data_IF_761580237836
#
_entry.id   IF_761580237836
#
_cell.length_a   1.000
_cell.length_b   1.000
_cell.length_c   1.000
_cell.angle_alpha   90.00
_cell.angle_beta   90.00
_cell.angle_gamma   90.00
#
_symmetry.space_group_name_H-M   'P 1'
#
loop_
_entity.id
_entity.type
_entity.pdbx_description
1 polymer ?
#
# COMPACT_ATOMS: atom_id res chain seq x y z
N UNK A 1 -7.72 22.90 12.65
CA UNK A 1 -8.13 21.57 11.55
C UNK A 1 -6.63 20.67 11.34
N UNK A 2 -6.90 18.95 11.40
CA UNK A 2 -5.87 18.52 11.83
C UNK A 2 -5.44 18.31 10.12
N UNK A 3 -3.82 18.42 10.21
CA UNK A 3 -3.01 18.69 8.87
C UNK A 3 -3.35 17.03 8.33
N UNK A 4 -3.32 16.94 7.21
CA UNK A 4 -3.55 15.57 6.35
C UNK A 4 -2.27 14.84 6.67
N UNK A 5 -1.59 14.68 6.74
CA UNK A 5 -0.46 14.12 7.50
C UNK A 5 -0.55 13.25 8.90
N UNK A 6 -1.13 14.54 9.49
CA UNK A 6 -1.67 14.16 11.15
C UNK A 6 -2.65 13.05 11.07
N UNK A 7 -3.41 13.27 9.98
CA UNK A 7 -4.74 11.88 10.06
C UNK A 7 -4.31 10.66 9.60
N UNK A 8 -3.66 10.91 8.40
CA UNK A 8 -2.51 9.27 7.66
C UNK A 8 -2.01 8.82 9.02
N UNK A 9 -1.30 9.64 9.91
CA UNK A 9 -0.31 9.09 10.76
C UNK A 9 -1.40 8.28 11.83
N UNK A 10 -2.47 9.19 12.30
CA UNK A 10 -3.25 8.44 12.91
C UNK A 10 -3.90 7.02 12.39
N UNK A 11 -4.21 7.14 10.89
CA UNK A 11 -5.10 5.82 10.86
C UNK A 11 -3.95 4.56 10.32
N UNK A 12 -2.61 4.71 10.19
CA UNK A 12 -1.36 3.88 9.94
C UNK A 12 -1.20 3.14 11.28
N UNK A 13 -1.13 4.37 12.31
CA UNK A 13 -0.89 3.71 13.75
C UNK A 13 -2.09 3.07 14.04
N UNK A 14 -2.89 3.36 13.84
CA UNK A 14 -4.25 2.52 14.35
C UNK A 14 -4.36 0.95 13.49
N UNK A 15 -4.32 0.68 12.51
CA UNK A 15 -4.09 -0.16 12.29
C UNK A 15 -2.76 -1.01 12.33
N UNK A 16 -1.56 -0.85 12.08
CA UNK A 16 -0.80 -1.41 12.95
C UNK A 16 -0.96 -2.29 13.86
N UNK A 17 -1.23 -0.92 15.51
CA UNK A 17 -2.02 -1.73 16.60
C UNK A 17 -2.64 -2.80 16.43
N UNK A 18 -4.03 -3.10 15.26
CA UNK A 18 -4.44 -3.90 15.40
C UNK A 18 -4.34 -5.09 14.91
N UNK A 19 -3.36 -4.73 14.04
CA UNK A 19 -2.18 -5.95 13.38
C UNK A 19 -1.57 -6.60 14.54
N UNK A 20 -0.80 -5.78 15.24
CA UNK A 20 0.33 -6.72 15.87
C UNK A 20 -0.66 -7.01 17.29
N UNK A 21 -1.53 -6.41 17.60
CA UNK A 21 -2.95 -7.40 18.44
C UNK A 21 -3.50 -8.77 18.23
N UNK A 22 -3.03 -9.06 17.20
CA UNK A 22 -3.89 -9.48 16.19
C UNK A 22 -5.13 -9.78 15.83
N UNK A 23 -5.62 -8.72 15.84
CA UNK A 23 -7.07 -8.14 15.79
C UNK A 23 -7.54 -8.31 14.12
N UNK A 24 -7.43 -8.88 13.41
CA UNK A 24 -7.51 -9.17 12.08
C UNK A 24 -8.71 -8.47 11.57
N UNK A 25 -10.01 -9.23 11.68
CA UNK A 25 -10.97 -8.94 11.41
C UNK A 25 -11.18 -7.04 11.61
N UNK A 26 -11.19 -6.66 12.61
CA UNK A 26 -10.97 -5.70 12.86
C UNK A 26 -9.85 -4.28 11.90
N UNK A 27 -8.75 -5.21 11.81
CA UNK A 27 -7.48 -4.77 10.92
C UNK A 27 -8.12 -4.78 9.50
N UNK A 28 -9.02 -5.84 8.81
CA UNK A 28 -9.43 -5.44 7.62
C UNK A 28 -10.68 -5.37 7.34
N UNK A 29 -11.84 -4.65 8.40
CA UNK A 29 -12.46 -3.66 8.49
C UNK A 29 -12.01 -2.05 8.51
N UNK A 30 -10.89 -1.75 9.25
CA UNK A 30 -10.33 -0.78 9.22
C UNK A 30 -9.56 -0.32 7.67
N UNK A 31 -8.87 -1.36 7.45
CA UNK A 31 -8.29 -1.13 6.21
C UNK A 31 -9.23 -0.96 5.03
N UNK A 32 -10.29 -2.08 4.38
CA UNK A 32 -11.52 -1.63 3.59
C UNK A 32 -11.99 -0.22 3.68
N UNK A 33 -12.40 0.45 5.22
CA UNK A 33 -12.52 1.53 5.20
C UNK A 33 -11.89 2.86 4.95
N UNK A 34 -10.47 2.71 5.50
CA UNK A 34 -9.23 3.12 4.87
C UNK A 34 -9.54 3.76 3.31
N UNK A 35 -9.34 2.44 2.61
CA UNK A 35 -9.50 2.36 0.90
C UNK A 35 -10.13 3.14 0.85
N UNK A 36 -11.94 3.06 0.68
CA UNK A 36 -13.22 3.01 0.65
C UNK A 36 -13.36 5.06 0.84
N UNK A 37 -12.83 5.45 1.98
CA UNK A 37 -13.08 6.69 2.23
C UNK A 37 -11.75 7.63 2.13
N UNK A 38 -10.90 7.22 2.34
CA UNK A 38 -9.36 7.90 2.12
C UNK A 38 -9.10 8.07 0.23
N UNK A 39 -9.31 6.93 -0.41
CA UNK A 39 -8.80 6.66 -1.93
C UNK A 39 -10.23 6.70 -2.67
N UNK A 40 -11.13 6.31 -1.98
CA UNK A 40 -12.76 5.99 -2.78
C UNK A 40 -12.37 4.63 -3.62
N UNK A 41 -11.94 3.39 -3.11
CA UNK A 41 -11.05 2.82 -3.98
C UNK A 41 -11.73 1.14 -2.92
N UNK A 42 -12.68 0.13 -3.20
CA UNK A 42 -13.23 -0.84 -2.64
C UNK A 42 -11.91 -1.72 -2.89
N UNK A 43 -11.47 -2.92 -1.60
CA UNK A 43 -10.82 -3.59 -1.71
C UNK A 43 -11.21 -4.85 -2.85
N UNK A 44 -11.94 -4.91 -3.02
CA UNK A 44 -12.50 -6.20 -4.25
C UNK A 44 -11.88 -5.44 -5.70
N UNK A 45 -12.51 -4.07 -5.88
CA UNK A 45 -12.20 -3.69 -6.95
C UNK A 45 -10.41 -3.89 -7.01
N UNK A 46 -10.07 -2.79 -6.33
CA UNK A 46 -8.25 -2.79 -5.99
C UNK A 46 -7.52 -3.94 -6.47
N UNK A 47 -7.93 -5.11 -5.73
CA UNK A 47 -7.44 -6.25 -5.94
C UNK A 47 -7.91 -6.90 -7.71
N UNK A 48 -8.46 -6.27 -8.59
CA UNK A 48 -9.56 -7.20 -9.24
C UNK A 48 -8.52 -5.96 -10.81
N UNK A 49 -7.79 -4.80 -10.32
CA UNK A 49 -7.03 -4.19 -11.10
C UNK A 49 -6.25 -4.77 -11.50
N UNK A 50 -5.45 -4.41 -12.72
CA UNK A 50 -4.43 -5.00 -13.63
C UNK A 50 -3.45 -3.61 -12.80
N UNK A 51 -1.65 -4.60 -12.95
CA UNK A 51 -1.15 -3.11 -12.51
C UNK A 51 -1.45 -1.54 -13.51
N UNK A 52 -1.22 -1.99 -15.23
CA UNK A 52 -1.52 -0.81 -15.76
C UNK A 52 -2.81 0.04 -15.39
N UNK A 53 -4.07 -0.73 -14.85
CA UNK A 53 -5.18 -0.06 -14.83
C UNK A 53 -4.98 0.20 -13.66
N UNK A 54 -4.32 0.01 -12.55
CA UNK A 54 -3.92 0.05 -11.21
C UNK A 54 -3.09 1.79 -11.32
N UNK A 55 -1.92 1.23 -12.43
CA UNK A 55 -1.15 3.15 -12.24
C UNK A 55 -1.83 3.74 -12.86
N UNK A 56 -2.70 3.66 -13.88
CA UNK A 56 -3.58 4.99 -14.56
C UNK A 56 -4.53 4.97 -13.40
N UNK A 57 -5.01 4.45 -12.68
CA UNK A 57 -6.20 4.64 -12.00
C UNK A 57 -5.31 5.85 -10.80
N UNK A 58 -4.52 5.75 -9.98
CA UNK A 58 -3.52 6.31 -8.99
C UNK A 58 -3.32 7.43 -9.56
N UNK A 59 -2.56 7.51 -10.67
CA UNK A 59 -1.96 8.65 -11.42
C UNK A 59 -2.78 9.99 -12.07
N UNK A 60 -4.31 9.20 -12.24
CA UNK A 60 -5.54 9.85 -12.20
C UNK A 60 -5.95 10.69 -11.32
N UNK A 61 -5.81 9.79 -9.96
CA UNK A 61 -6.36 10.47 -8.66
C UNK A 61 -5.90 11.60 -8.13
N UNK A 62 -4.77 12.53 -8.85
CA UNK A 62 -4.28 13.74 -7.80
C UNK A 62 -4.00 13.52 -6.44
N UNK A 63 -3.11 12.54 -6.02
CA UNK A 63 -2.97 12.04 -4.79
C UNK A 63 -1.99 12.89 -4.54
N UNK A 64 -1.69 13.67 -3.49
CA UNK A 64 -0.86 14.16 -2.66
C UNK A 64 0.39 13.17 -2.22
N UNK A 65 1.93 13.54 -2.49
CA UNK A 65 2.78 12.76 -2.34
C UNK A 65 2.78 12.09 -0.84
N UNK A 66 1.76 12.50 0.51
CA UNK A 66 2.28 12.22 1.87
C UNK A 66 0.78 11.06 1.67
N UNK A 67 -0.18 10.85 0.95
CA UNK A 67 -1.47 10.30 0.19
C UNK A 67 -0.97 9.32 -0.52
N UNK A 68 -0.10 9.27 -1.58
CA UNK A 68 0.65 8.27 -2.36
C UNK A 68 1.50 7.42 -1.56
N UNK A 69 2.10 7.89 -0.51
CA UNK A 69 3.37 7.31 -0.04
C UNK A 69 2.13 6.24 1.22
N UNK A 70 0.93 6.81 1.96
CA UNK A 70 0.52 6.58 2.92
C UNK A 70 -0.18 5.29 2.20
N UNK A 71 -0.93 5.00 1.11
CA UNK A 71 -1.66 4.10 0.22
C UNK A 71 -0.58 3.00 0.20
N UNK A 72 0.76 3.23 0.19
CA UNK A 72 1.58 2.23 -0.38
C UNK A 72 2.16 1.50 1.39
N UNK A 73 1.90 1.88 2.47
CA UNK A 73 2.38 1.41 3.83
C UNK A 73 0.73 1.02 3.89
N UNK A 74 0.11 1.26 3.45
CA UNK A 74 -1.67 0.35 3.75
C UNK A 74 -1.45 -0.29 3.10
N UNK A 75 -1.44 -1.09 1.78
CA UNK A 75 -1.00 -1.88 1.25
C UNK A 75 0.32 -3.18 1.29
N UNK A 76 1.09 -2.71 1.86
CA UNK A 76 2.69 -3.36 2.13
C UNK A 76 2.11 -4.19 3.65
N UNK A 77 1.52 -3.45 4.70
CA UNK A 77 0.91 -3.65 5.51
C UNK A 77 -0.03 -4.91 5.74
N UNK A 78 -0.93 -4.99 4.67
CA UNK A 78 -1.92 -5.77 4.16
C UNK A 78 -1.50 -6.95 3.65
N UNK A 79 -0.47 -6.62 2.64
CA UNK A 79 0.08 -8.24 2.43
C UNK A 79 0.91 -8.97 3.30
N UNK A 80 1.32 -8.30 4.23
CA UNK A 80 2.32 -8.96 5.42
C UNK A 80 0.96 -9.69 6.37
N UNK A 81 1.99 -11.32 6.42
CA UNK A 81 2.85 -11.56 6.37
C UNK A 81 2.61 -12.09 4.63
N UNK A 82 3.90 -12.26 3.97
CA UNK A 82 4.01 -12.26 2.54
C UNK A 82 3.78 -13.86 2.16
N UNK A 83 2.69 -14.18 1.70
CA UNK A 83 2.24 -15.30 1.00
C UNK A 83 2.46 -15.76 -0.07
N UNK A 84 2.93 -17.02 -0.32
CA UNK A 84 3.29 -17.20 -2.13
C UNK A 84 2.09 -17.32 -3.25
N UNK A 85 1.30 -16.67 -2.76
CA UNK A 85 -0.14 -16.34 -3.40
C UNK A 85 -0.37 -15.04 -4.21
N UNK A 86 -0.88 -15.45 -5.77
CA UNK A 86 -1.70 -14.04 -6.83
C UNK A 86 -1.81 -12.88 -5.71
N UNK A 87 -2.37 -12.83 -4.90
CA UNK A 87 -2.86 -11.47 -3.93
C UNK A 87 -1.98 -10.69 -3.42
N UNK A 88 -1.04 -11.58 -2.78
CA UNK A 88 0.30 -11.12 -2.36
C UNK A 88 1.33 -10.54 -3.58
N UNK A 89 1.38 -11.32 -4.50
CA UNK A 89 2.16 -10.77 -5.76
C UNK A 89 1.73 -9.61 -6.36
N UNK A 90 0.30 -9.19 -6.13
CA UNK A 90 -0.38 -8.37 -7.09
C UNK A 90 -0.36 -7.21 -6.20
N UNK A 91 -0.81 -7.45 -4.89
CA UNK A 91 -0.37 -6.34 -4.14
C UNK A 91 0.85 -5.50 -3.95
N UNK A 92 2.08 -6.35 -4.00
CA UNK A 92 3.24 -5.83 -3.91
C UNK A 92 3.54 -4.95 -4.89
N UNK A 93 3.27 -5.87 -6.21
CA UNK A 93 3.46 -4.96 -7.47
C UNK A 93 2.47 -3.76 -7.49
N UNK A 94 1.53 -3.47 -6.70
CA UNK A 94 0.73 -2.25 -6.54
C UNK A 94 1.85 -1.12 -5.60
N UNK A 95 2.34 -1.62 -4.93
CA UNK A 95 3.00 -1.26 -3.73
C UNK A 95 4.65 -0.38 -4.77
N UNK A 96 4.80 -1.60 -5.31
CA UNK A 96 6.28 -1.00 -6.22
C UNK A 96 5.66 -0.22 -7.43
N UNK A 97 4.59 0.27 -8.13
CA UNK A 97 4.27 0.87 -8.77
C UNK A 97 4.08 2.54 -8.13
N UNK A 98 3.74 2.41 -7.17
CA UNK A 98 3.74 3.76 -6.03
C UNK A 98 4.83 4.40 -5.64
N UNK A 99 5.66 3.39 -5.38
CA UNK A 99 7.36 3.68 -4.91
C UNK A 99 7.57 4.54 -6.31
N UNK A 100 7.69 4.11 -7.24
CA UNK A 100 7.80 4.77 -8.75
C UNK A 100 7.73 5.71 -9.11
N UNK A 101 5.83 6.19 -8.59
CA UNK A 101 5.52 7.39 -9.36
C UNK A 101 5.97 8.33 -8.01
N UNK A 102 6.19 8.09 -6.59
CA UNK A 102 6.99 8.95 -5.78
C UNK A 102 8.23 9.42 -6.04
N UNK A 103 9.08 8.05 -6.59
CA UNK A 103 10.43 9.11 -6.50
C UNK A 103 10.47 9.63 -8.31
N UNK A 104 9.84 9.36 -9.33
CA UNK A 104 10.03 9.80 -10.75
C UNK A 104 9.06 11.04 -10.38
N UNK A 105 7.47 11.29 -10.35
CA UNK A 105 6.68 12.24 -10.28
C UNK A 105 6.72 13.65 -9.23
N UNK A 106 7.06 12.86 -8.08
CA UNK A 106 6.99 13.65 -6.96
C UNK A 106 8.38 13.96 -5.89
N UNK A 107 9.85 13.15 -6.65
CA UNK A 107 10.95 13.37 -6.26
C UNK A 107 11.15 12.95 -5.00
N UNK A 108 10.05 12.23 -4.33
CA UNK A 108 10.21 11.50 -3.02
C UNK A 108 10.90 10.33 -2.20
N UNK A 109 12.18 10.56 -1.71
CA UNK A 109 12.77 9.60 -1.14
C UNK A 109 12.59 8.87 -0.03
N UNK A 110 12.17 7.60 -0.03
CA UNK A 110 12.14 7.64 2.07
C UNK A 110 13.27 6.12 2.04
N UNK A 111 13.94 5.99 3.56
CA UNK A 111 14.71 4.67 3.77
C UNK A 111 13.64 3.91 3.79
N UNK A 112 12.54 4.28 4.45
CA UNK A 112 11.29 3.12 4.72
C UNK A 112 10.84 2.51 3.38
N UNK A 113 10.75 3.18 2.08
CA UNK A 113 10.44 2.50 0.93
C UNK A 113 11.64 2.30 0.26
N UNK A 114 12.40 2.29 0.11
CA UNK A 114 14.14 1.55 -0.20
C UNK A 114 14.38 0.11 0.80
N UNK A 115 13.89 0.13 1.88
CA UNK A 115 13.86 -1.02 2.67
C UNK A 115 12.66 -1.85 2.49
N UNK A 116 11.58 -1.31 2.03
CA UNK A 116 10.19 -2.00 1.93
C UNK A 116 10.20 -3.30 0.55
N UNK A 117 10.77 -1.66 -0.64
CA UNK A 117 11.03 -2.27 -2.11
C UNK A 117 12.25 -3.27 -1.94
N UNK A 118 13.07 -3.45 -0.91
CA UNK A 118 14.46 -4.17 -0.78
C UNK A 118 13.96 -5.51 -0.57
N UNK A 119 12.75 -5.63 0.39
CA UNK A 119 12.31 -6.98 0.80
C UNK A 119 11.45 -7.70 -0.05
N UNK A 120 10.55 -6.62 -0.94
CA UNK A 120 9.84 -7.32 -1.75
C UNK A 120 10.40 -7.76 -2.91
N UNK A 121 11.81 -7.27 -3.29
CA UNK A 121 12.06 -7.69 -4.69
C UNK A 121 12.91 -8.86 -3.93
N UNK A 122 13.57 -9.91 -2.46
CA UNK A 122 13.98 -10.56 -2.00
C UNK A 122 12.66 -11.66 -2.02
N UNK A 123 11.23 -11.45 -1.78
CA UNK A 123 10.12 -11.94 -2.02
C UNK A 123 9.94 -12.90 -3.10
N UNK A 124 10.03 -11.75 -4.11
CA UNK A 124 10.30 -11.64 -5.67
C UNK A 124 11.31 -13.36 -5.82
N UNK A 125 12.73 -12.81 -6.04
CA UNK A 125 13.40 -13.39 -6.34
C UNK A 125 13.47 -15.13 -5.61
N UNK A 126 12.85 -15.22 -4.41
CA UNK A 126 13.05 -16.06 -3.46
C UNK A 126 11.94 -17.11 -3.73
N UNK A 127 11.08 -16.75 -4.32
CA UNK A 127 9.42 -17.09 -4.75
C UNK A 127 9.50 -17.61 -5.66
N UNK A 128 9.59 -16.51 -6.43
CA UNK A 128 9.78 -16.44 -8.00
C UNK A 128 10.70 -16.29 -9.18
N UNK A 129 11.96 -16.07 -8.51
CA UNK A 129 13.09 -16.22 -9.29
C UNK A 129 13.60 -17.45 -9.89
N UNK A 130 13.84 -17.23 -11.12
CA UNK A 130 14.61 -18.97 -11.59
C UNK A 130 16.08 -19.06 -11.18
#
# INVERSE_FOLDING_TARGET
MLNEARKIALLLARLLGLKVDGKFDEFNTAFDDALLNEYNIETEKLLALTEDEFKAQVSAADYSTEKLNALSQLLYMYAEPFEADEETVLLLKKVMIIFDLLETDHHYESFENLDKRSTIYRYFNDNYGS
#
